data_IF_241639958837
#
_entry.id   IF_241639958837
#
_cell.length_a   1.000
_cell.length_b   1.000
_cell.length_c   1.000
_cell.angle_alpha   90.00
_cell.angle_beta   90.00
_cell.angle_gamma   90.00
#
_symmetry.space_group_name_H-M   'P 1'
#
loop_
_entity.id
_entity.type
_entity.pdbx_description
1 polymer ?
#
# COMPACT_ATOMS: atom_id res chain seq x y z
N UNK A 1 -2.71 5.67 -33.64
CA UNK A 1 -1.44 5.52 -32.45
C UNK A 1 -0.22 5.82 -32.52
N UNK A 2 0.47 5.92 -34.52
CA UNK A 2 2.09 5.71 -34.70
C UNK A 2 2.32 6.72 -34.20
N UNK A 3 1.79 8.34 -34.48
CA UNK A 3 2.45 9.63 -33.60
C UNK A 3 3.23 9.97 -32.56
N UNK A 4 2.41 9.34 -31.46
CA UNK A 4 2.84 9.19 -29.98
C UNK A 4 4.43 8.45 -30.17
N UNK A 5 4.71 7.51 -30.59
CA UNK A 5 5.60 6.15 -30.50
C UNK A 5 6.54 7.10 -30.87
N UNK A 6 6.45 8.06 -32.08
CA UNK A 6 7.68 8.69 -33.10
C UNK A 6 8.27 10.06 -31.46
N UNK A 7 7.38 10.32 -31.26
CA UNK A 7 7.35 11.74 -30.55
C UNK A 7 8.06 11.16 -29.24
N UNK A 8 7.99 9.85 -28.84
CA UNK A 8 8.38 9.07 -27.91
C UNK A 8 9.92 8.81 -27.97
N UNK A 9 10.11 8.11 -29.54
CA UNK A 9 11.42 7.59 -29.86
C UNK A 9 12.60 8.90 -30.20
N UNK A 10 11.71 10.25 -30.66
CA UNK A 10 12.92 11.35 -30.81
C UNK A 10 13.08 12.08 -29.38
N UNK A 11 12.38 11.93 -28.42
CA UNK A 11 12.82 12.50 -26.91
C UNK A 11 13.72 11.40 -26.45
N UNK A 12 13.80 10.18 -26.63
CA UNK A 12 14.86 9.14 -26.25
C UNK A 12 15.93 8.58 -27.19
N UNK A 13 15.64 9.35 -28.27
CA UNK A 13 16.98 9.34 -29.30
C UNK A 13 18.28 9.97 -28.68
N UNK A 14 19.49 9.73 -28.02
CA UNK A 14 20.58 9.94 -27.81
C UNK A 14 21.52 11.11 -28.66
N UNK A 15 21.09 10.38 -29.94
CA UNK A 15 22.24 11.29 -31.08
C UNK A 15 21.55 12.21 -31.27
N UNK A 16 20.48 12.73 -31.11
CA UNK A 16 19.79 13.89 -31.85
C UNK A 16 20.51 14.91 -30.85
N UNK A 17 20.42 14.76 -29.35
CA UNK A 17 20.52 16.22 -29.02
C UNK A 17 22.21 15.42 -28.72
N UNK A 18 22.98 14.55 -28.87
CA UNK A 18 24.79 14.44 -29.01
C UNK A 18 25.24 15.45 -30.36
N UNK A 19 24.37 15.29 -31.44
CA UNK A 19 24.75 15.94 -32.50
C UNK A 19 24.76 17.44 -32.94
N UNK A 20 23.66 18.12 -32.04
CA UNK A 20 23.79 19.75 -31.87
C UNK A 20 24.73 20.24 -30.86
N UNK A 21 25.14 19.22 -30.00
CA UNK A 21 26.56 19.64 -28.96
C UNK A 21 27.89 19.32 -29.89
N UNK A 22 27.84 18.44 -30.50
CA UNK A 22 29.17 18.20 -31.49
C UNK A 22 29.75 19.22 -32.91
N UNK A 23 28.28 19.93 -33.01
CA UNK A 23 28.14 21.00 -34.22
C UNK A 23 28.58 22.80 -33.90
N UNK A 24 28.94 22.98 -32.43
CA UNK A 24 29.11 23.74 -31.86
C UNK A 24 30.20 24.20 -30.43
N UNK A 25 31.11 22.88 -30.66
CA UNK A 25 32.57 22.89 -30.07
C UNK A 25 33.68 23.40 -30.94
N UNK A 26 34.52 24.60 -30.22
CA UNK A 26 35.25 25.28 -30.66
C UNK A 26 36.35 23.91 -30.59
N UNK A 27 37.84 24.09 -31.74
CA UNK A 27 38.78 22.89 -31.79
C UNK A 27 39.52 23.90 -30.77
N UNK A 28 39.26 23.40 -29.50
CA UNK A 28 40.60 24.00 -28.50
C UNK A 28 40.74 22.56 -27.39
N UNK A 29 41.93 21.51 -27.50
CA UNK A 29 41.83 20.48 -26.72
C UNK A 29 42.50 21.12 -26.02
N UNK A 30 42.16 21.83 -24.71
CA UNK A 30 42.62 22.34 -23.52
C UNK A 30 42.16 21.12 -22.66
N UNK A 31 43.21 20.07 -22.67
CA UNK A 31 43.57 19.76 -21.76
C UNK A 31 42.47 18.77 -20.11
N UNK A 32 41.99 18.17 -20.56
CA UNK A 32 40.91 17.63 -20.11
C UNK A 32 41.04 16.02 -18.45
N UNK A 33 42.28 16.00 -18.67
CA UNK A 33 42.81 15.25 -18.00
C UNK A 33 42.95 15.68 -16.03
N UNK A 34 42.57 16.78 -15.61
CA UNK A 34 42.56 17.50 -14.48
C UNK A 34 41.31 18.12 -13.60
N UNK A 35 40.41 17.55 -14.16
CA UNK A 35 39.00 17.31 -13.51
C UNK A 35 39.11 16.80 -12.16
N UNK A 36 39.34 17.48 -10.74
CA UNK A 36 39.35 17.53 -9.59
C UNK A 36 39.12 16.14 -9.04
N UNK A 37 39.38 14.97 -8.60
CA UNK A 37 38.65 13.75 -8.13
C UNK A 37 37.04 13.87 -7.48
N UNK A 38 37.04 15.33 -6.38
CA UNK A 38 35.71 15.32 -6.13
C UNK A 38 34.37 15.83 -7.21
N UNK A 39 34.97 16.49 -8.45
CA UNK A 39 34.25 17.19 -9.33
C UNK A 39 33.86 15.52 -9.81
N UNK A 40 34.54 14.76 -10.24
CA UNK A 40 34.12 13.06 -10.74
C UNK A 40 32.85 12.51 -10.16
N UNK A 41 33.17 12.53 -8.60
CA UNK A 41 32.21 12.32 -7.79
C UNK A 41 30.93 13.11 -8.00
N UNK A 42 31.15 14.62 -8.03
CA UNK A 42 29.80 14.99 -8.14
C UNK A 42 29.34 14.48 -9.30
N UNK A 43 29.79 14.51 -10.62
CA UNK A 43 29.18 14.09 -11.90
C UNK A 43 28.88 13.00 -11.50
N UNK A 44 29.04 11.94 -11.13
CA UNK A 44 28.71 10.92 -11.16
C UNK A 44 27.60 10.78 -9.98
N UNK A 45 27.25 11.20 -9.36
CA UNK A 45 26.08 11.43 -7.87
C UNK A 45 24.88 12.29 -8.96
N UNK A 46 25.05 12.96 -9.68
CA UNK A 46 24.25 13.68 -10.79
C UNK A 46 23.67 12.96 -11.64
N UNK A 47 24.24 11.83 -11.85
CA UNK A 47 24.05 10.74 -12.73
C UNK A 47 22.72 10.28 -12.57
N UNK A 48 21.55 10.13 -13.65
CA UNK A 48 20.23 9.65 -13.61
C UNK A 48 19.54 8.06 -13.29
N UNK A 49 20.73 7.19 -13.31
CA UNK A 49 20.28 6.08 -12.77
C UNK A 49 20.92 5.57 -11.48
N UNK A 50 21.82 6.71 -10.58
CA UNK A 50 22.67 7.18 -9.35
C UNK A 50 21.67 7.73 -8.54
N UNK A 51 20.98 8.71 -9.19
CA UNK A 51 19.77 9.07 -8.46
C UNK A 51 19.04 8.22 -8.14
N UNK A 52 17.99 7.49 -9.26
CA UNK A 52 16.88 6.71 -9.24
C UNK A 52 17.52 5.51 -8.11
N UNK A 53 18.73 4.55 -7.89
CA UNK A 53 18.98 3.97 -6.47
C UNK A 53 19.16 4.51 -5.42
N UNK A 54 19.70 5.78 -5.81
CA UNK A 54 19.49 6.22 -3.83
C UNK A 54 18.36 6.58 -3.58
N UNK A 55 17.68 7.32 -4.47
CA UNK A 55 16.10 7.09 -3.81
C UNK A 55 15.16 5.87 -3.75
N UNK A 56 15.60 5.28 -4.47
CA UNK A 56 15.05 3.59 -4.10
C UNK A 56 15.52 2.74 -2.75
N UNK A 57 16.57 3.40 -2.62
CA UNK A 57 17.30 3.00 -1.28
C UNK A 57 16.66 3.71 0.02
N UNK A 58 16.40 5.09 -0.27
CA UNK A 58 16.08 5.63 0.48
C UNK A 58 14.38 5.20 1.02
N UNK A 59 13.60 4.82 0.14
CA UNK A 59 12.47 4.79 0.25
C UNK A 59 11.89 3.01 0.81
N UNK A 60 12.96 2.11 0.27
CA UNK A 60 13.30 1.13 1.57
C UNK A 60 13.31 0.89 2.96
N UNK A 61 14.76 2.08 2.91
CA UNK A 61 15.26 2.42 4.69
C UNK A 61 13.83 3.19 5.40
N UNK A 62 12.70 3.92 4.48
CA UNK A 62 11.69 4.39 5.25
C UNK A 62 10.81 3.87 5.30
N UNK A 63 10.02 2.70 4.27
CA UNK A 63 9.36 1.69 4.57
C UNK A 63 9.29 0.95 5.65
N UNK A 64 10.98 0.22 6.26
CA UNK A 64 10.93 -0.65 6.84
C UNK A 64 11.00 0.65 8.15
N UNK A 65 11.56 1.90 8.64
CA UNK A 65 11.48 2.38 9.52
C UNK A 65 9.94 2.84 10.06
N UNK A 66 8.87 3.11 9.02
CA UNK A 66 7.61 3.40 9.35
C UNK A 66 7.12 1.95 9.35
N UNK A 67 7.31 1.26 9.52
CA UNK A 67 6.89 -0.08 9.79
C UNK A 67 7.23 -0.73 11.01
N UNK A 68 8.68 -0.44 11.42
CA UNK A 68 8.59 -0.52 12.99
C UNK A 68 8.03 0.34 13.82
N UNK A 69 8.17 1.15 13.53
CA UNK A 69 7.78 2.47 14.45
C UNK A 69 5.84 2.12 14.74
N UNK A 70 5.34 1.59 13.58
CA UNK A 70 3.88 1.31 13.54
C UNK A 70 3.65 0.11 14.47
N UNK A 71 4.88 -1.12 14.29
CA UNK A 71 4.65 -1.90 15.24
C UNK A 71 5.36 -2.33 16.46
N UNK A 72 6.23 -1.42 16.90
CA UNK A 72 7.31 -1.30 18.33
C UNK A 72 6.70 -0.24 19.18
N UNK A 73 6.74 0.94 18.03
CA UNK A 73 6.83 2.35 18.81
C UNK A 73 5.84 2.96 19.36
N UNK A 74 4.64 2.59 18.63
CA UNK A 74 3.40 3.40 18.31
C UNK A 74 2.44 3.21 19.77
N UNK A 75 2.58 3.76 20.64
CA UNK A 75 1.84 4.16 21.65
C UNK A 75 1.69 5.15 22.33
N UNK A 76 0.38 5.45 22.98
CA UNK A 76 -0.55 6.63 23.78
C UNK A 76 0.31 7.44 23.96
N UNK A 77 -0.09 9.13 24.03
CA UNK A 77 0.84 10.24 24.20
C UNK A 77 0.84 10.36 26.08
N UNK A 78 -0.02 9.88 26.30
CA UNK A 78 -0.87 9.96 28.00
C UNK A 78 0.67 8.75 28.23
N UNK A 79 0.75 7.49 27.97
CA UNK A 79 2.22 6.78 28.99
C UNK A 79 3.46 7.24 28.86
N UNK A 80 3.67 8.42 27.94
CA UNK A 80 4.83 8.69 28.07
C UNK A 80 5.16 9.79 28.73
N UNK A 81 4.03 10.61 29.42
CA UNK A 81 3.69 11.29 30.86
C UNK A 81 4.17 10.71 32.00
N UNK A 82 4.00 9.37 31.62
CA UNK A 82 3.73 9.25 33.71
C UNK A 82 5.18 7.91 33.93
N UNK A 83 6.04 7.64 32.75
CA UNK A 83 7.08 6.71 33.24
C UNK A 83 8.49 7.25 33.12
N UNK A 84 8.59 8.49 32.89
CA UNK A 84 10.26 9.54 32.68
C UNK A 84 10.25 10.59 33.60
N UNK A 85 10.36 10.46 34.73
CA UNK A 85 10.69 11.36 35.83
C UNK A 85 12.67 11.36 35.67
N UNK A 86 13.46 11.52 35.06
CA UNK A 86 14.60 11.76 34.12
C UNK A 86 15.03 12.27 33.06
N UNK A 87 16.18 12.89 33.11
CA UNK A 87 16.99 14.23 32.24
C UNK A 87 17.23 13.34 30.76
N UNK A 88 15.95 13.02 30.19
CA UNK A 88 16.69 12.99 28.53
C UNK A 88 15.01 13.02 28.32
N UNK A 89 14.74 13.87 27.96
CA UNK A 89 13.29 14.74 27.71
C UNK A 89 13.06 14.49 26.21
N UNK A 90 12.97 13.47 25.69
CA UNK A 90 11.53 14.08 24.33
C UNK A 90 10.26 13.17 24.73
N UNK A 91 9.46 14.11 24.00
CA UNK A 91 7.98 13.40 24.63
C UNK A 91 7.57 12.15 23.32
N UNK A 92 8.24 12.03 22.43
CA UNK A 92 8.02 10.77 21.48
C UNK A 92 9.60 10.50 20.84
N UNK A 93 9.61 9.06 21.00
CA UNK A 93 10.87 8.65 20.60
C UNK A 93 11.30 9.15 19.44
N UNK A 94 12.81 8.72 19.09
CA UNK A 94 13.32 8.99 18.08
C UNK A 94 13.55 8.68 17.00
N UNK A 95 12.46 7.52 16.41
CA UNK A 95 12.03 6.50 15.78
C UNK A 95 10.79 7.59 14.82
N UNK A 96 9.75 7.94 15.42
CA UNK A 96 8.64 8.05 15.42
C UNK A 96 8.70 10.00 14.47
N UNK A 97 10.16 10.27 15.54
CA UNK A 97 10.31 11.87 14.80
C UNK A 97 11.11 11.81 13.40
N UNK A 98 12.23 10.46 13.57
CA UNK A 98 12.90 10.77 11.56
C UNK A 98 11.81 10.47 10.79
N UNK A 99 10.83 9.20 11.15
CA UNK A 99 9.79 8.59 10.43
C UNK A 99 8.86 10.37 9.50
N UNK A 100 8.76 11.01 10.51
CA UNK A 100 7.76 12.07 10.38
C UNK A 100 8.93 13.26 9.48
N UNK A 101 10.04 13.71 9.97
CA UNK A 101 11.19 14.21 8.89
C UNK A 101 10.71 13.73 7.63
N UNK A 102 10.90 12.10 7.77
CA UNK A 102 11.01 11.46 5.95
C UNK A 102 9.74 11.89 5.30
N UNK A 103 8.65 11.51 5.84
CA UNK A 103 7.24 11.72 5.12
C UNK A 103 7.27 13.57 4.80
N UNK A 104 7.31 14.26 5.76
CA UNK A 104 7.27 15.43 5.51
C UNK A 104 8.33 15.71 4.26
N UNK A 105 9.91 15.63 4.13
CA UNK A 105 10.81 15.73 3.19
C UNK A 105 9.99 15.20 2.12
N UNK A 106 9.27 14.34 1.79
CA UNK A 106 8.63 13.44 0.33
C UNK A 106 7.57 14.17 0.33
N UNK A 107 6.81 15.50 1.04
CA UNK A 107 5.66 16.07 0.87
C UNK A 107 6.41 17.39 0.20
N UNK A 108 7.34 17.97 0.30
CA UNK A 108 7.81 18.89 0.15
C UNK A 108 8.51 18.86 -1.83
N UNK A 109 9.17 17.18 -1.91
CA UNK A 109 9.43 17.20 -3.00
C UNK A 109 8.17 16.83 -3.99
N UNK A 110 7.10 16.27 -3.31
CA UNK A 110 5.90 16.52 -4.13
C UNK A 110 5.06 17.57 -4.53
N UNK A 111 5.35 18.94 -3.12
CA UNK A 111 4.72 20.00 -3.67
C UNK A 111 5.80 20.71 -4.91
N UNK A 112 6.98 20.64 -4.58
CA UNK A 112 7.69 21.09 -5.82
C UNK A 112 7.46 20.91 -7.03
N UNK A 113 7.40 19.22 -7.21
CA UNK A 113 6.77 18.92 -8.60
C UNK A 113 5.34 19.44 -8.69
N UNK A 114 4.60 18.96 -8.27
CA UNK A 114 3.06 20.17 -8.58
C UNK A 114 3.22 21.23 -9.16
N UNK A 115 4.24 22.37 -8.26
CA UNK A 115 4.55 23.71 -8.70
C UNK A 115 5.07 23.92 -9.84
N UNK A 116 5.84 22.72 -10.56
CA UNK A 116 6.64 23.00 -11.91
C UNK A 116 5.66 22.69 -13.16
N UNK A 117 4.63 21.55 -12.65
CA UNK A 117 3.03 21.35 -13.93
C UNK A 117 2.83 22.40 -14.38
N UNK A 118 2.51 23.28 -15.19
CA UNK A 118 1.85 24.24 -15.65
C UNK A 118 0.35 23.78 -15.86
N UNK A 119 -0.22 22.65 -15.91
CA UNK A 119 -1.89 22.35 -15.88
C UNK A 119 -2.17 21.17 -15.20
N UNK A 120 -3.11 21.45 -14.19
CA UNK A 120 -3.46 20.13 -13.27
C UNK A 120 -3.96 19.19 -13.51
N UNK A 121 -4.68 19.68 -15.25
CA UNK A 121 -5.65 18.18 -15.34
C UNK A 121 -4.56 17.07 -16.09
N UNK A 122 -3.54 17.69 -16.85
CA UNK A 122 -2.05 16.96 -16.77
C UNK A 122 -1.77 15.87 -15.66
N UNK A 123 -1.70 16.72 -14.68
CA UNK A 123 -0.85 15.68 -13.60
C UNK A 123 -1.86 15.19 -12.62
N UNK A 124 -3.27 15.31 -12.93
CA UNK A 124 -4.46 14.13 -12.18
C UNK A 124 -4.87 13.22 -13.18
N UNK A 125 -4.30 13.24 -13.83
CA UNK A 125 -4.44 12.21 -15.21
C UNK A 125 -3.76 10.81 -15.07
N UNK A 126 -2.25 11.25 -14.61
CA UNK A 126 -1.46 10.16 -13.65
C UNK A 126 -2.23 8.98 -12.49
N UNK A 127 -2.28 8.35 -12.59
CA UNK A 127 -2.62 7.34 -11.65
C UNK A 127 -2.01 6.84 -10.52
N UNK A 128 -0.62 7.07 -10.76
CA UNK A 128 0.39 7.17 -10.22
C UNK A 128 0.49 8.61 -8.82
N UNK A 129 0.42 9.59 -9.16
CA UNK A 129 0.19 11.04 -9.00
C UNK A 129 -1.26 11.28 -7.87
N UNK A 130 -2.35 10.47 -8.30
CA UNK A 130 -3.26 10.47 -7.53
C UNK A 130 -3.08 9.49 -6.45
N UNK A 131 -2.53 8.44 -6.57
CA UNK A 131 -2.43 7.37 -5.79
C UNK A 131 -1.32 8.05 -4.31
N UNK A 132 -0.01 8.96 -5.12
CA UNK A 132 0.73 10.12 -3.82
C UNK A 132 -0.23 10.51 -3.19
N UNK A 133 -1.22 11.55 -3.79
CA UNK A 133 -1.96 12.69 -3.18
C UNK A 133 -3.03 11.78 -2.40
N UNK A 134 -3.56 11.05 -2.09
CA UNK A 134 -4.29 9.75 -1.22
C UNK A 134 -2.89 9.35 -0.35
N UNK A 135 -2.20 8.96 -0.27
CA UNK A 135 -0.83 9.09 0.44
C UNK A 135 -1.19 10.06 1.71
N UNK A 136 -0.10 11.49 0.72
CA UNK A 136 -0.65 12.46 1.35
C UNK A 136 -1.49 13.16 2.58
N UNK A 137 -3.10 12.56 1.38
CA UNK A 137 -3.91 12.60 2.69
C UNK A 137 -4.17 11.86 3.54
N UNK A 138 -3.89 10.73 3.71
CA UNK A 138 -4.05 10.41 4.84
C UNK A 138 -3.57 9.96 5.66
N UNK A 139 -1.74 10.20 5.68
CA UNK A 139 -0.74 10.78 6.25
C UNK A 139 -1.21 11.70 7.45
N UNK A 140 -2.04 13.17 6.39
CA UNK A 140 -2.11 14.52 7.34
C UNK A 140 -3.08 13.85 8.35
N UNK A 141 -4.34 13.04 7.97
CA UNK A 141 -5.47 12.97 8.53
C UNK A 141 -5.16 12.25 9.84
N UNK A 142 -3.68 11.10 9.65
CA UNK A 142 -3.35 10.43 10.86
C UNK A 142 -2.22 11.14 11.91
N UNK A 143 -1.70 12.33 10.97
CA UNK A 143 -0.74 13.40 11.52
C UNK A 143 -1.67 14.35 12.60
N UNK A 144 -2.80 14.55 11.98
CA UNK A 144 -3.67 15.68 12.65
C UNK A 144 -4.34 14.54 13.43
N UNK A 145 -4.81 13.33 13.48
CA UNK A 145 -5.29 13.22 14.67
C UNK A 145 -4.16 12.20 16.55
N UNK A 146 -2.61 12.09 15.55
CA UNK A 146 -1.82 11.90 16.56
C UNK A 146 -2.02 13.31 17.55
N UNK A 147 -1.69 14.20 17.24
CA UNK A 147 -1.52 15.81 18.12
C UNK A 147 -3.06 15.81 19.18
N UNK A 148 -4.26 15.32 18.37
CA UNK A 148 -5.46 15.43 19.30
C UNK A 148 -5.14 14.47 20.29
N UNK A 149 -5.27 15.45 21.98
CA UNK A 149 -4.63 14.34 22.68
C UNK A 149 -6.29 14.01 23.42
N UNK A 150 -6.73 13.07 22.36
CA UNK A 150 -7.93 12.01 22.79
C UNK A 150 -7.90 10.91 22.92
N UNK A 151 -7.47 10.07 23.75
CA UNK A 151 -7.17 8.58 23.86
C UNK A 151 -8.23 7.21 23.17
N UNK A 152 -9.53 7.79 23.30
CA UNK A 152 -10.28 7.06 21.66
C UNK A 152 -9.55 7.30 20.53
N UNK A 153 -9.16 8.20 20.37
CA UNK A 153 -8.54 8.65 18.89
C UNK A 153 -7.69 8.02 18.51
N UNK A 154 -6.84 7.74 18.98
CA UNK A 154 -5.68 6.65 19.43
C UNK A 154 -6.03 5.26 17.74
N UNK A 155 -6.68 4.45 18.65
CA UNK A 155 -6.94 3.86 17.76
C UNK A 155 -7.20 3.82 15.99
N UNK A 156 -7.77 5.21 16.09
CA UNK A 156 -8.04 6.16 14.73
C UNK A 156 -6.75 6.16 14.15
N UNK A 157 -5.94 6.98 14.58
CA UNK A 157 -4.67 7.53 13.88
C UNK A 157 -3.54 6.12 13.47
N UNK A 158 -4.03 5.12 14.73
CA UNK A 158 -3.66 3.49 14.38
C UNK A 158 -3.62 3.45 13.20
N UNK A 159 -5.34 2.74 12.76
CA UNK A 159 -5.75 2.73 11.69
C UNK A 159 -5.75 3.36 10.17
N UNK A 160 -5.63 4.65 10.43
CA UNK A 160 -4.82 5.97 9.34
C UNK A 160 -4.02 5.72 9.24
N UNK A 161 -2.32 5.55 10.29
CA UNK A 161 -1.31 4.69 9.87
C UNK A 161 -0.92 3.54 8.78
N UNK A 162 -1.85 2.76 9.53
CA UNK A 162 -1.40 1.56 8.85
C UNK A 162 -2.74 1.09 7.48
N UNK A 163 -2.90 1.91 7.25
CA UNK A 163 -3.86 2.28 5.43
C UNK A 163 -2.88 3.03 4.81
N UNK A 164 -2.12 4.06 4.96
CA UNK A 164 -1.08 5.15 4.96
C UNK A 164 0.08 4.22 4.62
N UNK A 165 0.27 3.10 5.12
CA UNK A 165 1.82 2.14 5.07
C UNK A 165 1.47 1.50 3.59
N UNK A 166 0.16 0.80 3.92
CA UNK A 166 0.08 0.53 2.26
C UNK A 166 0.16 0.98 0.98
N UNK A 167 -0.36 2.04 1.08
CA UNK A 167 -0.24 3.04 -0.31
C UNK A 167 0.99 3.59 -0.27
N UNK A 168 2.14 3.71 0.68
CA UNK A 168 3.73 3.66 0.71
C UNK A 168 4.28 2.32 0.01
N UNK A 169 3.97 1.06 0.10
CA UNK A 169 3.99 0.17 -0.54
C UNK A 169 3.92 0.03 -1.93
N UNK A 170 2.20 0.61 -2.18
CA UNK A 170 2.17 0.55 -3.75
C UNK A 170 3.05 1.46 -4.32
N UNK A 171 3.53 2.55 -4.16
CA UNK A 171 4.58 3.63 -4.33
C UNK A 171 5.97 2.56 -4.65
N UNK A 172 6.39 1.76 -4.07
CA UNK A 172 7.69 1.24 -4.24
C UNK A 172 7.59 0.30 -5.59
N UNK A 173 6.26 -0.54 -5.39
CA UNK A 173 6.17 -1.50 -6.65
C UNK A 173 6.10 -0.55 -7.91
N UNK A 174 5.29 0.73 -7.91
CA UNK A 174 5.17 1.67 -9.34
C UNK A 174 6.65 1.98 -9.40
N UNK A 175 7.75 2.49 -8.39
CA UNK A 175 9.08 2.43 -8.25
C UNK A 175 9.82 1.46 -9.21
N UNK A 176 9.69 0.42 -9.09
CA UNK A 176 10.21 -1.19 -9.27
C UNK A 176 9.71 -1.17 -10.96
N UNK A 177 8.24 -0.39 -11.49
CA UNK A 177 8.19 -0.70 -12.45
C UNK A 177 9.01 0.27 -13.83
N UNK A 178 9.66 0.72 -12.71
CA UNK A 178 10.80 1.97 -13.60
C UNK A 178 11.76 1.29 -13.71
N UNK A 179 11.70 -0.44 -13.32
CA UNK A 179 13.25 -0.77 -13.82
C UNK A 179 13.63 -1.74 -15.03
N UNK A 180 14.49 -1.88 -16.03
CA UNK A 180 14.80 -2.32 -17.12
C UNK A 180 13.84 -4.05 -16.73
N UNK A 181 14.23 -4.43 -16.00
CA UNK A 181 13.98 -6.34 -15.85
C UNK A 181 12.60 -6.37 -15.38
N UNK A 182 11.91 -5.72 -14.42
CA UNK A 182 11.16 -5.93 -13.34
C UNK A 182 9.96 -5.34 -14.06
N UNK A 183 10.29 -4.61 -14.80
CA UNK A 183 8.69 -3.51 -15.12
C UNK A 183 7.93 -4.53 -16.11
N UNK A 184 8.35 -5.17 -16.63
CA UNK A 184 7.38 -5.34 -17.85
C UNK A 184 6.89 -6.35 -17.13
N UNK A 185 7.62 -7.06 -16.46
CA UNK A 185 7.16 -8.28 -15.74
C UNK A 185 5.86 -7.67 -14.38
N UNK A 186 6.13 -6.83 -14.00
CA UNK A 186 5.12 -6.09 -13.29
C UNK A 186 4.03 -5.82 -13.65
N UNK A 187 4.36 -5.39 -15.23
CA UNK A 187 2.98 -4.97 -15.87
C UNK A 187 2.26 -5.82 -16.09
N UNK A 188 3.16 -7.08 -16.48
CA UNK A 188 2.43 -8.71 -17.15
C UNK A 188 1.79 -8.95 -16.13
N UNK A 189 1.55 -9.37 -14.83
CA UNK A 189 1.32 -9.83 -13.51
C UNK A 189 -0.26 -8.46 -13.19
N UNK A 190 0.22 -7.16 -14.01
CA UNK A 190 -1.06 -6.13 -12.88
C UNK A 190 -2.10 -6.48 -14.41
N UNK A 191 -2.07 -6.83 -15.56
CA UNK A 191 -2.63 -7.32 -16.52
C UNK A 191 -3.57 -8.24 -16.57
N UNK A 192 -2.48 -9.65 -15.91
CA UNK A 192 -3.78 -11.13 -15.62
C UNK A 192 -4.11 -11.28 -14.49
N UNK A 193 -4.04 -9.88 -13.00
CA UNK A 193 -4.45 -9.54 -12.21
C UNK A 193 -6.31 -8.69 -12.38
N UNK A 194 -6.30 -8.28 -13.40
CA UNK A 194 -7.64 -8.06 -13.79
C UNK A 194 -8.63 -9.03 -14.45
N UNK A 195 -7.68 -10.01 -15.09
CA UNK A 195 -8.19 -11.34 -15.49
C UNK A 195 -8.73 -12.45 -14.34
N UNK A 196 -7.96 -12.44 -13.75
CA UNK A 196 -8.06 -13.03 -12.33
C UNK A 196 -9.24 -12.27 -11.25
N UNK A 197 -9.32 -11.27 -11.22
CA UNK A 197 -10.34 -10.72 -10.23
C UNK A 197 -11.45 -11.20 -10.83
N UNK A 198 -12.36 -11.02 -12.30
CA UNK A 198 -13.11 -11.68 -12.83
C UNK A 198 -13.45 -12.79 -12.29
N UNK A 199 -12.49 -13.75 -12.46
CA UNK A 199 -12.39 -14.78 -12.11
C UNK A 199 -13.32 -15.19 -10.41
N UNK A 200 -12.44 -14.79 -9.72
CA UNK A 200 -12.65 -14.22 -8.21
C UNK A 200 -14.26 -14.14 -7.90
N UNK A 201 -14.55 -13.01 -8.77
CA UNK A 201 -15.82 -12.57 -8.67
C UNK A 201 -17.38 -13.49 -9.12
N UNK A 202 -16.92 -14.64 -9.99
CA UNK A 202 -17.19 -15.57 -10.10
C UNK A 202 -17.54 -16.70 -9.11
N UNK A 203 -16.45 -17.01 -8.86
CA UNK A 203 -16.21 -18.05 -7.49
C UNK A 203 -17.10 -17.43 -6.16
N UNK A 204 -17.16 -16.44 -6.19
CA UNK A 204 -17.77 -15.37 -4.78
C UNK A 204 -19.54 -15.33 -4.82
N UNK A 205 -20.18 -15.53 -6.06
CA UNK A 205 -21.04 -15.16 -6.38
C UNK A 205 -21.51 -16.94 -6.21
N UNK A 206 -21.07 -18.04 -6.77
CA UNK A 206 -21.22 -19.33 -6.13
C UNK A 206 -21.02 -19.75 -4.97
N UNK A 207 -20.09 -19.48 -4.16
CA UNK A 207 -20.07 -19.26 -2.55
C UNK A 207 -20.64 -18.49 -1.92
N UNK A 208 -21.32 -17.18 -2.05
CA UNK A 208 -22.89 -16.87 -1.77
C UNK A 208 -23.89 -17.68 -1.63
N UNK A 209 -24.05 -18.31 -3.06
CA UNK A 209 -25.34 -19.33 -3.24
C UNK A 209 -25.46 -20.11 -2.37
N UNK A 210 -24.20 -20.86 -2.57
CA UNK A 210 -23.48 -22.10 -1.16
C UNK A 210 -23.89 -21.85 0.08
N UNK A 211 -23.82 -20.74 0.23
CA UNK A 211 -23.84 -19.97 1.74
C UNK A 211 -25.14 -19.79 2.19
N UNK A 212 -25.72 -19.22 1.10
CA UNK A 212 -27.28 -19.08 1.50
C UNK A 212 -28.22 -20.47 1.46
N UNK A 213 -27.85 -21.35 0.46
CA UNK A 213 -28.41 -22.22 0.77
C UNK A 213 -27.99 -23.24 2.13
N UNK A 214 -26.88 -23.36 2.55
CA UNK A 214 -26.29 -24.42 3.80
C UNK A 214 -27.00 -23.28 5.13
N UNK A 215 -27.68 -21.97 4.99
CA UNK A 215 -27.86 -21.59 6.09
C UNK A 215 -29.24 -21.99 6.01
N UNK A 216 -30.05 -21.38 4.98
CA UNK A 216 -31.62 -21.77 4.66
C UNK A 216 -31.62 -23.34 5.58
N UNK A 217 -30.73 -24.32 5.19
CA UNK A 217 -30.94 -25.64 5.79
C UNK A 217 -30.85 -25.89 7.06
N UNK A 218 -29.94 -25.20 7.70
CA UNK A 218 -29.71 -25.00 9.30
C UNK A 218 -30.95 -24.17 9.82
N UNK A 219 -31.32 -23.56 9.08
CA UNK A 219 -32.62 -22.81 10.21
C UNK A 219 -33.67 -23.43 10.20
N UNK A 220 -34.12 -24.28 9.10
CA UNK A 220 -35.25 -24.67 8.82
C UNK A 220 -35.37 -25.88 10.54
N UNK A 221 -34.08 -26.97 10.44
CA UNK A 221 -34.42 -27.37 11.90
C UNK A 221 -35.04 -26.66 13.33
N UNK A 222 -34.35 -25.34 13.04
CA UNK A 222 -34.20 -24.61 14.43
C UNK A 222 -35.59 -23.63 14.24
N UNK A 223 -36.50 -23.97 14.82
CA UNK A 223 -37.63 -23.04 14.90
C UNK A 223 -37.28 -21.54 15.56
N UNK A 224 -37.71 -20.43 14.69
CA UNK A 224 -37.61 -19.04 15.62
C UNK A 224 -38.58 -19.07 16.12
N UNK A 225 -38.48 -19.07 17.53
CA UNK A 225 -39.21 -18.50 18.63
C UNK A 225 -39.34 -17.06 19.47
N UNK A 226 -40.73 -16.27 18.59
CA UNK A 226 -40.46 -14.92 19.63
C UNK A 226 -40.67 -14.94 20.96
N UNK A 227 -39.90 -14.86 21.85
CA UNK A 227 -40.49 -14.17 23.14
C UNK A 227 -41.00 -12.87 23.28
N UNK A 228 -42.15 -13.05 23.41
CA UNK A 228 -42.51 -11.44 23.99
C UNK A 228 -42.58 -11.34 25.90
N UNK A 229 -41.30 -10.22 25.77
CA UNK A 229 -42.10 -9.89 27.59
C UNK A 229 -43.50 -9.83 28.21
N UNK A 230 -44.12 -9.33 29.28
CA UNK A 230 -44.92 -9.36 30.17
C UNK A 230 -45.32 -7.70 29.69
N UNK A 231 -44.72 -6.86 29.15
CA UNK A 231 -45.31 -5.50 28.79
C UNK A 231 -45.64 -5.61 27.28
N UNK A 232 -45.20 -6.66 26.48
CA UNK A 232 -45.40 -6.21 24.90
C UNK A 232 -45.12 -6.17 23.87
N UNK A 233 -42.98 -5.56 24.69
CA UNK A 233 -42.05 -5.53 24.37
C UNK A 233 -41.14 -6.70 23.59
N UNK A 234 -40.69 -6.69 22.75
CA UNK A 234 -39.68 -8.09 21.92
C UNK A 234 -38.67 -7.60 22.86
N UNK A 235 -38.16 -9.30 23.57
CA UNK A 235 -37.01 -8.94 24.56
C UNK A 235 -35.87 -9.05 23.84
N UNK A 236 -36.14 -10.41 23.00
CA UNK A 236 -34.81 -11.14 22.34
C UNK A 236 -35.38 -12.08 21.13
N UNK A 237 -34.81 -12.56 19.57
CA UNK A 237 -34.30 -13.29 18.78
C UNK A 237 -34.20 -14.42 19.43
N UNK A 238 -34.54 -15.65 19.82
CA UNK A 238 -33.26 -16.44 20.24
C UNK A 238 -33.77 -18.14 19.43
N UNK A 239 -33.12 -18.61 18.48
CA UNK A 239 -33.12 -19.51 17.79
C UNK A 239 -33.00 -21.05 19.14
N UNK A 240 -34.50 -21.73 19.03
CA UNK A 240 -34.74 -22.74 19.81
C UNK A 240 -34.30 -23.86 19.03
N UNK A 241 -32.74 -24.02 19.53
CA UNK A 241 -32.20 -25.52 19.81
C UNK A 241 -32.22 -26.37 20.76
N UNK A 242 -33.31 -27.04 20.60
CA UNK A 242 -33.69 -28.60 21.21
C UNK A 242 -32.60 -29.30 21.52
N UNK A 243 -31.38 -29.11 21.24
CA UNK A 243 -30.44 -30.37 21.51
C UNK A 243 -28.71 -29.62 21.53
N UNK A 244 -28.25 -28.48 22.21
CA UNK A 244 -27.78 -27.61 22.12
C UNK A 244 -26.15 -28.72 22.83
N UNK A 245 -26.37 -29.78 23.04
CA UNK A 245 -25.20 -30.24 23.72
C UNK A 245 -24.42 -30.70 22.90
N UNK A 246 -24.61 -31.15 21.45
CA UNK A 246 -23.93 -32.26 20.32
C UNK A 246 -23.23 -31.95 19.59
N UNK A 247 -23.77 -30.60 18.87
CA UNK A 247 -23.60 -30.40 17.39
C UNK A 247 -22.26 -29.36 17.08
N UNK A 248 -21.56 -28.73 18.14
CA UNK A 248 -20.68 -27.59 17.45
C UNK A 248 -19.52 -27.63 17.20
N UNK A 249 -18.83 -29.10 16.63
CA UNK A 249 -17.88 -29.46 16.12
C UNK A 249 -17.76 -30.72 15.21
N UNK A 250 -18.61 -31.60 15.10
CA UNK A 250 -18.91 -32.57 14.62
C UNK A 250 -19.42 -32.45 12.84
N UNK A 251 -20.10 -31.92 12.97
CA UNK A 251 -20.87 -31.79 11.38
C UNK A 251 -19.95 -30.70 10.36
N UNK A 252 -19.54 -29.97 11.25
CA UNK A 252 -17.85 -29.02 10.54
C UNK A 252 -16.74 -29.77 10.32
N UNK A 253 -16.77 -30.61 10.76
CA UNK A 253 -15.13 -31.89 10.97
C UNK A 253 -15.89 -32.97 9.73
N UNK A 254 -17.31 -33.31 10.01
CA UNK A 254 -17.72 -34.25 8.65
C UNK A 254 -18.21 -33.26 7.80
N UNK A 255 -18.42 -32.26 7.66
CA UNK A 255 -18.87 -31.45 5.98
C UNK A 255 -17.20 -31.38 5.70
N UNK A 256 -16.23 -30.65 6.45
CA UNK A 256 -14.82 -30.52 5.71
C UNK A 256 -13.87 -32.16 5.24
N UNK A 257 -14.12 -33.47 6.10
CA UNK A 257 -13.97 -34.72 5.45
C UNK A 257 -14.56 -35.37 4.77
N UNK A 258 -15.72 -35.16 4.16
CA UNK A 258 -16.31 -35.39 3.28
C UNK A 258 -16.94 -34.65 2.08
N UNK A 259 -16.89 -33.39 2.43
CA UNK A 259 -16.75 -32.77 1.14
C UNK A 259 -15.74 -32.25 0.39
N UNK A 260 -14.87 -31.92 0.61
CA UNK A 260 -13.47 -31.21 0.31
C UNK A 260 -12.61 -32.01 -0.87
N UNK A 261 -12.55 -32.80 -0.03
CA UNK A 261 -11.20 -34.26 0.01
C UNK A 261 -11.57 -34.82 -1.05
N UNK A 262 -13.29 -35.48 -1.29
CA UNK A 262 -14.08 -36.61 -1.81
C UNK A 262 -13.75 -36.09 -3.10
N UNK A 263 -13.56 -34.73 -3.66
CA UNK A 263 -13.69 -34.14 -4.78
C UNK A 263 -12.39 -33.61 -5.61
N UNK A 264 -11.42 -33.98 -4.78
CA UNK A 264 -9.91 -33.58 -5.20
C UNK A 264 -8.98 -34.89 -5.26
N UNK A 265 -9.99 -36.36 -4.53
CA UNK A 265 -9.36 -37.27 -4.65
C UNK A 265 -9.05 -38.15 -5.35
N UNK A 266 -10.25 -37.89 -6.70
CA UNK A 266 -10.83 -38.77 -7.70
C UNK A 266 -10.49 -38.45 -9.03
N UNK A 267 -9.29 -37.85 -9.18
CA UNK A 267 -8.41 -37.47 -10.33
C UNK A 267 -7.21 -38.70 -10.66
N UNK A 268 -7.09 -39.52 -9.05
CA UNK A 268 -5.96 -40.19 -9.89
C UNK A 268 -6.40 -41.95 -9.30
N UNK A 269 -6.66 -42.15 -10.55
CA UNK A 269 -7.26 -43.43 -11.36
C UNK A 269 -8.15 -43.78 -11.95
N UNK A 270 -7.88 -43.51 -13.43
CA UNK A 270 -8.17 -44.08 -14.49
C UNK A 270 -7.37 -43.48 -15.32
#
# INVERSE_FOLDING_TARGET
MDNYILLLLFKFNPNSRIRSKNLNIDPNPTNTNNVRWFEKVIYFYKAPIVRFYYNLIFFLIFLDIFSYVLLVDYFPLNTYRGHYSGIKDLPIPITEICLHICVWGIIIEEFHQFFLIHSYVEYLADMSNILDIIAIVLYLIGFITRFIVIEEIFMTSKIFFGLDLIFWYIRILHLFSAYERLGPKLIMIFKTMKDLLFFVCFILIFLLGFSITSWSLIITSSQITWIYGDNGTLLNITIADNNTDKWNWKLLRDLTNYGVWKVFGQVELI
#
